data_IF_978628110792
#
_entry.id   IF_978628110792
#
_cell.length_a   1.000
_cell.length_b   1.000
_cell.length_c   1.000
_cell.angle_alpha   90.00
_cell.angle_beta   90.00
_cell.angle_gamma   90.00
#
_symmetry.space_group_name_H-M   'P 1'
#
loop_
_entity.id
_entity.type
_entity.pdbx_description
1 polymer ?
#
# COMPACT_ATOMS: atom_id res chain seq x y z
N UNK A 1 35.94 8.99 -15.09
CA UNK A 1 35.21 8.23 -14.00
C UNK A 1 34.22 7.23 -14.38
N UNK A 2 33.46 6.18 -14.53
CA UNK A 2 32.95 5.84 -15.66
C UNK A 2 31.57 5.01 -14.96
N UNK A 3 30.47 5.79 -15.69
CA UNK A 3 29.27 5.51 -15.91
C UNK A 3 29.47 3.73 -15.94
N UNK A 4 28.86 3.19 -14.70
CA UNK A 4 28.48 1.94 -14.94
C UNK A 4 26.91 2.34 -15.30
N UNK A 5 26.63 1.89 -17.23
CA UNK A 5 25.50 1.33 -17.34
C UNK A 5 25.38 0.08 -17.25
N UNK A 6 24.13 0.16 -16.56
CA UNK A 6 23.48 -0.98 -16.48
C UNK A 6 22.89 -1.52 -17.63
N UNK A 7 23.54 -2.77 -17.88
CA UNK A 7 23.34 -3.88 -19.29
C UNK A 7 22.27 -4.13 -18.73
N UNK A 8 21.24 -3.38 -19.81
CA UNK A 8 19.62 -3.85 -19.76
C UNK A 8 20.12 -5.23 -20.52
N UNK A 9 19.52 -6.13 -19.72
CA UNK A 9 19.59 -7.91 -19.77
C UNK A 9 18.65 -7.90 -20.70
N UNK A 10 19.09 -8.68 -22.11
CA UNK A 10 17.83 -8.84 -22.88
C UNK A 10 16.37 -9.55 -22.34
N UNK A 11 15.67 -9.06 -22.87
CA UNK A 11 14.13 -9.23 -22.31
C UNK A 11 13.67 -10.94 -22.95
N UNK A 12 13.93 -12.35 -21.70
CA UNK A 12 13.63 -13.09 -21.14
C UNK A 12 12.19 -13.89 -21.61
N UNK A 13 12.06 -15.11 -21.45
CA UNK A 13 10.69 -15.27 -21.91
C UNK A 13 9.74 -14.84 -20.38
N UNK A 14 10.05 -14.95 -19.18
CA UNK A 14 9.49 -14.53 -18.35
C UNK A 14 9.09 -13.59 -18.02
N UNK A 15 9.64 -12.09 -18.15
CA UNK A 15 9.39 -10.96 -18.28
C UNK A 15 7.88 -10.80 -18.84
N UNK A 16 7.95 -11.35 -20.13
CA UNK A 16 6.90 -11.41 -21.39
C UNK A 16 5.69 -11.74 -20.57
N UNK A 17 6.07 -12.78 -20.04
CA UNK A 17 4.52 -13.72 -19.13
C UNK A 17 4.14 -12.63 -18.48
N UNK A 18 4.80 -12.18 -17.47
CA UNK A 18 4.50 -11.40 -16.08
C UNK A 18 3.45 -9.50 -17.15
N UNK A 19 4.58 -9.67 -18.25
CA UNK A 19 3.60 -8.24 -18.56
C UNK A 19 2.09 -8.63 -19.16
N UNK A 20 2.30 -10.01 -20.09
CA UNK A 20 0.87 -10.24 -20.24
C UNK A 20 -0.84 -10.32 -19.60
N UNK A 21 -0.18 -10.63 -18.00
CA UNK A 21 -0.67 -10.74 -16.76
C UNK A 21 -1.42 -9.67 -16.61
N UNK A 22 -0.64 -8.38 -16.47
CA UNK A 22 -0.76 -6.94 -16.27
C UNK A 22 -1.76 -6.25 -17.26
N UNK A 23 -1.08 -6.50 -18.48
CA UNK A 23 -2.04 -5.88 -19.91
C UNK A 23 -3.71 -6.66 -19.50
N UNK A 24 -3.27 -8.01 -19.05
CA UNK A 24 -5.28 -8.58 -19.25
C UNK A 24 -5.49 -7.85 -18.05
N UNK A 25 -4.99 -7.60 -16.88
CA UNK A 25 -5.13 -7.19 -15.43
C UNK A 25 -5.90 -5.74 -16.06
N UNK A 26 -5.48 -4.50 -16.48
CA UNK A 26 -5.29 -3.48 -16.99
C UNK A 26 -6.87 -3.38 -17.42
N UNK A 27 -6.66 -3.94 -18.75
CA UNK A 27 -8.11 -4.37 -19.71
C UNK A 27 -9.11 -5.05 -18.74
N UNK A 28 -9.25 -5.90 -18.07
CA UNK A 28 -10.22 -6.74 -17.32
C UNK A 28 -11.13 -5.55 -16.47
N UNK A 29 -10.30 -4.37 -15.55
CA UNK A 29 -10.45 -3.03 -14.90
C UNK A 29 -11.02 -2.34 -16.21
N UNK A 30 -10.43 -1.75 -16.76
CA UNK A 30 -10.96 -0.79 -17.40
C UNK A 30 -12.18 -0.96 -18.76
N UNK A 31 -12.33 -2.13 -19.12
CA UNK A 31 -13.23 -2.68 -20.08
C UNK A 31 -14.56 -3.24 -19.18
N UNK A 32 -14.72 -4.14 -17.80
CA UNK A 32 -15.66 -5.20 -17.42
C UNK A 32 -16.09 -4.18 -16.66
N UNK A 33 -15.66 -3.06 -16.22
CA UNK A 33 -16.03 -2.35 -14.64
C UNK A 33 -16.71 -3.34 -13.53
N UNK A 34 -16.83 -4.65 -13.70
CA UNK A 34 -16.61 -5.89 -12.79
C UNK A 34 -15.59 -5.99 -11.97
N UNK A 35 -15.35 -5.47 -11.25
CA UNK A 35 -14.56 -5.77 -10.05
C UNK A 35 -14.56 -6.58 -9.30
N UNK A 36 -15.48 -7.46 -8.94
CA UNK A 36 -15.50 -8.73 -8.58
C UNK A 36 -15.22 -9.93 -9.48
N UNK A 37 -15.28 -9.94 -10.44
CA UNK A 37 -14.58 -10.94 -11.60
C UNK A 37 -13.89 -11.06 -11.95
N UNK A 38 -12.61 -9.63 -11.81
CA UNK A 38 -11.46 -9.23 -11.85
C UNK A 38 -10.75 -9.80 -10.67
N UNK A 39 -11.08 -10.04 -9.47
CA UNK A 39 -10.57 -9.93 -8.32
C UNK A 39 -10.69 -11.45 -7.94
N UNK A 40 -11.56 -11.93 -8.62
CA UNK A 40 -11.88 -14.04 -9.10
C UNK A 40 -10.72 -14.52 -9.65
N UNK A 41 -10.68 -13.90 -10.86
CA UNK A 41 -9.94 -14.54 -12.14
C UNK A 41 -8.37 -14.25 -11.73
N UNK A 42 -7.84 -12.99 -10.96
CA UNK A 42 -6.63 -13.40 -9.95
C UNK A 42 -6.36 -14.34 -9.04
N UNK A 43 -7.20 -14.09 -8.16
CA UNK A 43 -7.15 -15.43 -6.98
C UNK A 43 -6.93 -16.82 -7.86
N UNK A 44 -7.88 -16.94 -9.03
CA UNK A 44 -7.57 -18.10 -9.23
C UNK A 44 -6.22 -18.26 -10.12
N UNK A 45 -5.76 -17.31 -11.12
CA UNK A 45 -4.31 -17.36 -11.52
C UNK A 45 -3.06 -17.17 -10.33
N UNK A 46 -3.21 -16.67 -9.23
CA UNK A 46 -2.17 -16.76 -7.89
C UNK A 46 -1.99 -17.94 -7.28
N UNK A 47 -3.23 -19.17 -7.56
CA UNK A 47 -3.30 -20.84 -6.96
C UNK A 47 -2.09 -21.36 -8.14
N UNK A 48 -2.00 -20.93 -9.70
CA UNK A 48 -1.34 -21.45 -10.64
C UNK A 48 -0.04 -20.88 -10.83
N UNK A 49 0.49 -19.73 -10.26
CA UNK A 49 1.66 -18.96 -10.12
C UNK A 49 2.45 -19.71 -10.39
N UNK A 50 3.45 -20.09 -11.57
CA UNK A 50 4.75 -20.29 -11.48
C UNK A 50 5.91 -20.38 -10.54
N UNK A 51 6.00 -19.28 -10.17
CA UNK A 51 7.26 -18.95 -9.47
C UNK A 51 6.72 -17.92 -8.23
N UNK A 52 7.71 -17.08 -7.33
CA UNK A 52 7.43 -15.89 -6.70
C UNK A 52 7.87 -14.66 -6.98
N UNK A 53 8.12 -14.58 -7.71
CA UNK A 53 7.83 -13.06 -8.51
C UNK A 53 6.62 -12.62 -9.27
N UNK A 54 6.36 -13.72 -10.15
CA UNK A 54 4.65 -13.98 -10.85
C UNK A 54 3.93 -13.76 -9.65
N UNK A 55 4.06 -14.64 -8.44
CA UNK A 55 2.91 -14.66 -7.58
C UNK A 55 2.76 -13.44 -6.66
N UNK A 56 4.05 -12.35 -5.96
CA UNK A 56 3.90 -10.99 -5.81
C UNK A 56 2.99 -10.53 -6.62
N UNK A 57 3.30 -10.30 -8.30
CA UNK A 57 2.78 -9.16 -8.38
C UNK A 57 0.82 -9.70 -9.40
N UNK A 58 0.61 -11.27 -9.05
CA UNK A 58 -0.50 -11.37 -8.87
C UNK A 58 -1.03 -11.09 -7.70
N UNK A 59 -0.50 -11.17 -6.67
CA UNK A 59 -1.55 -10.62 -5.48
C UNK A 59 -0.86 -8.94 -4.84
N UNK A 60 0.01 -8.37 -6.21
CA UNK A 60 -0.38 -7.00 -6.34
C UNK A 60 -1.61 -6.69 -7.08
N UNK A 61 -2.01 -7.09 -7.97
CA UNK A 61 -3.19 -7.44 -8.73
C UNK A 61 -4.69 -7.24 -8.21
N UNK A 62 -4.26 -8.15 -6.99
CA UNK A 62 -5.45 -8.96 -6.12
C UNK A 62 -5.66 -7.64 -5.66
N UNK A 63 -4.75 -6.89 -4.62
CA UNK A 63 -4.93 -6.19 -3.85
C UNK A 63 -5.13 -4.60 -4.36
N UNK A 64 -5.13 -4.20 -5.40
CA UNK A 64 -5.46 -3.16 -6.35
C UNK A 64 -6.95 -3.28 -6.78
N UNK A 65 -7.47 -4.40 -7.42
CA UNK A 65 -8.51 -4.78 -7.78
C UNK A 65 -9.27 -4.48 -6.79
N UNK A 66 -9.09 -5.02 -5.02
CA UNK A 66 -9.92 -4.69 -4.22
C UNK A 66 -9.94 -3.50 -3.96
N UNK A 67 -8.56 -2.83 -3.92
CA UNK A 67 -8.92 -1.25 -3.39
C UNK A 67 -9.93 -0.60 -4.49
N UNK A 68 -9.37 -0.62 -5.51
CA UNK A 68 -10.53 -0.13 -6.63
C UNK A 68 -11.64 0.02 -6.08
N UNK A 69 -12.64 -1.43 -5.63
CA UNK A 69 -13.72 -2.29 -5.09
C UNK A 69 -14.00 -1.75 -3.55
N UNK A 70 -13.14 -0.72 -3.01
CA UNK A 70 -13.47 -0.50 -1.69
C UNK A 70 -13.59 -1.41 -0.77
N UNK A 71 -12.85 -2.90 -0.82
CA UNK A 71 -12.90 -3.94 -0.21
C UNK A 71 -11.11 -3.87 0.60
N UNK A 72 -11.04 -2.76 1.42
CA UNK A 72 -9.67 -2.59 1.81
C UNK A 72 -9.11 -3.56 2.60
N UNK A 73 -10.65 -4.28 3.06
CA UNK A 73 -9.52 -5.53 4.08
C UNK A 73 -9.43 -6.70 3.60
N UNK A 74 -9.81 -6.94 2.38
CA UNK A 74 -9.06 -7.53 1.27
C UNK A 74 -8.06 -7.42 0.82
N UNK A 75 -7.98 -6.22 0.43
CA UNK A 75 -6.68 -5.24 -0.37
C UNK A 75 -5.37 -5.59 0.64
N UNK A 76 -5.88 -4.84 1.47
CA UNK A 76 -4.50 -5.41 3.11
C UNK A 76 -4.24 -6.64 2.79
N UNK A 77 -5.12 -7.61 3.23
CA UNK A 77 -4.60 -9.13 3.15
C UNK A 77 -3.72 -9.37 2.34
N UNK A 78 -3.83 -9.31 0.70
CA UNK A 78 -3.16 -9.22 -0.36
C UNK A 78 -1.97 -8.67 -0.35
N UNK A 79 -1.83 -7.61 -0.16
CA UNK A 79 -0.37 -6.98 -0.29
C UNK A 79 0.34 -7.25 1.24
N UNK A 80 -0.26 -7.75 2.16
CA UNK A 80 0.36 -8.53 3.20
C UNK A 80 1.52 -10.02 2.48
N UNK A 81 0.41 -10.63 1.93
CA UNK A 81 1.04 -11.50 0.84
C UNK A 81 2.54 -11.39 0.31
N UNK A 82 2.67 -9.70 -0.41
CA UNK A 82 3.42 -9.74 -1.26
C UNK A 82 4.94 -9.68 -0.26
N UNK A 83 4.80 -8.89 0.55
CA UNK A 83 5.85 -8.85 1.57
C UNK A 83 7.01 -9.69 1.57
N UNK A 84 6.88 -11.13 1.82
CA UNK A 84 7.77 -12.23 1.57
C UNK A 84 8.21 -13.23 0.20
N UNK A 85 7.26 -12.17 -0.66
CA UNK A 85 7.73 -13.16 -2.01
C UNK A 85 8.93 -12.58 -2.59
N UNK A 86 9.38 -11.51 -2.76
CA UNK A 86 10.31 -10.38 -3.74
C UNK A 86 10.59 -9.73 -3.00
N UNK A 87 12.00 -8.87 -3.12
CA UNK A 87 12.57 -7.85 -2.28
C UNK A 87 12.34 -6.40 -3.52
N UNK A 88 11.79 -7.04 -4.61
CA UNK A 88 11.71 -5.69 -5.68
C UNK A 88 9.97 -5.56 -5.65
N UNK A 89 9.18 -6.08 -5.11
CA UNK A 89 8.06 -5.84 -4.84
C UNK A 89 7.11 -4.85 -3.93
N UNK A 90 8.32 -5.43 -2.42
CA UNK A 90 8.21 -5.56 -1.47
C UNK A 90 7.99 -3.73 -0.92
N UNK A 91 8.44 -2.88 -1.81
CA UNK A 91 8.42 -1.10 -1.23
C UNK A 91 6.80 -0.86 -1.48
N UNK A 92 6.74 -1.17 -3.05
CA UNK A 92 5.64 -0.92 -3.46
C UNK A 92 4.40 -1.57 -2.98
N UNK A 93 4.33 -2.74 -2.59
CA UNK A 93 3.44 -3.53 -0.91
C UNK A 93 3.36 -2.88 0.16
N UNK A 94 4.45 -2.13 0.55
CA UNK A 94 4.33 -1.00 1.95
C UNK A 94 3.66 0.48 1.34
N UNK A 95 3.58 0.86 0.29
CA UNK A 95 3.51 1.93 -0.37
C UNK A 95 1.60 2.00 -0.28
N UNK A 96 1.46 0.72 -0.72
CA UNK A 96 -0.02 0.35 -1.07
C UNK A 96 -0.93 -0.14 0.01
N UNK A 97 -0.05 -1.05 1.38
CA UNK A 97 -0.89 -0.73 2.03
C UNK A 97 -0.76 0.47 3.14
N UNK A 98 0.12 1.06 2.77
CA UNK A 98 0.22 2.28 3.61
C UNK A 98 -1.47 2.85 2.95
N UNK A 99 -1.37 3.18 1.89
CA UNK A 99 -2.93 3.81 1.50
C UNK A 99 -4.55 2.80 2.24
N UNK A 100 -3.80 2.20 1.61
CA UNK A 100 -5.37 0.87 2.43
C UNK A 100 -5.42 1.23 3.41
N UNK A 101 -4.42 1.12 4.55
CA UNK A 101 -4.88 1.21 5.96
C UNK A 101 -5.01 2.69 6.20
N UNK A 102 -4.66 3.54 5.43
CA UNK A 102 -5.46 5.18 5.68
C UNK A 102 -6.45 5.07 5.69
N UNK A 103 -7.11 4.59 4.20
CA UNK A 103 -8.40 4.42 4.22
C UNK A 103 -9.51 3.17 5.01
N UNK A 104 -8.79 2.63 6.17
CA UNK A 104 -9.48 1.73 6.99
C UNK A 104 -9.29 2.71 8.31
N UNK A 105 -8.67 4.12 8.23
CA UNK A 105 -8.91 4.52 9.62
C UNK A 105 -7.36 4.54 10.33
N UNK A 106 -6.37 3.18 9.78
CA UNK A 106 -5.28 3.06 10.86
C UNK A 106 -4.68 3.99 10.66
N UNK A 107 -4.51 5.16 10.51
CA UNK A 107 -3.49 6.21 10.60
C UNK A 107 -1.90 5.68 10.86
N UNK A 108 -1.96 5.61 12.22
CA UNK A 108 -0.22 4.75 12.82
C UNK A 108 0.30 3.83 11.80
N UNK A 109 -0.46 2.88 11.49
CA UNK A 109 -0.01 1.49 10.85
C UNK A 109 0.15 2.05 9.89
N UNK A 110 -0.66 2.92 8.73
CA UNK A 110 -0.71 3.61 7.26
C UNK A 110 1.35 4.44 7.54
N UNK A 111 0.92 5.25 8.25
CA UNK A 111 2.28 5.61 8.68
C UNK A 111 3.70 5.14 8.40
N UNK A 112 3.49 4.03 9.25
CA UNK A 112 4.46 3.02 9.98
C UNK A 112 4.81 1.94 8.17
N UNK A 113 3.64 1.96 7.37
CA UNK A 113 3.83 1.22 6.15
C UNK A 113 4.44 1.94 5.18
N UNK A 114 4.50 3.25 5.66
CA UNK A 114 5.47 4.47 4.42
C UNK A 114 6.35 4.62 4.92
N UNK A 115 6.77 4.28 5.91
CA UNK A 115 7.87 4.82 6.51
C UNK A 115 9.02 3.67 6.11
N UNK A 116 8.48 2.40 5.78
CA UNK A 116 9.26 1.26 6.04
C UNK A 116 9.47 1.86 4.21
N UNK A 117 8.93 1.95 2.86
CA UNK A 117 8.94 2.04 1.81
C UNK A 117 10.04 3.30 1.48
N UNK A 118 9.90 4.04 2.04
CA UNK A 118 10.62 5.26 2.24
C UNK A 118 11.99 4.71 2.32
N UNK A 119 11.88 4.36 3.50
CA UNK A 119 13.39 3.64 3.92
C UNK A 119 14.23 3.07 2.63
N UNK A 120 13.52 1.93 2.17
CA UNK A 120 14.17 1.35 0.99
C UNK A 120 14.07 2.19 -0.15
N UNK A 121 13.45 2.85 -0.34
CA UNK A 121 13.72 3.86 -1.77
C UNK A 121 14.68 4.58 -1.36
N UNK A 122 14.66 4.72 -0.33
CA UNK A 122 16.32 6.50 -0.16
C UNK A 122 17.16 5.47 -0.45
N UNK A 123 17.91 4.30 0.43
CA UNK A 123 18.58 3.19 0.31
C UNK A 123 19.37 2.43 -1.02
N UNK A 124 18.20 2.95 -2.29
CA UNK A 124 18.78 2.40 -3.23
C UNK A 124 18.21 2.99 -4.14
N UNK A 125 17.18 3.20 -5.08
CA UNK A 125 17.02 4.16 -6.41
C UNK A 125 16.31 5.59 -6.67
N UNK A 126 15.78 5.38 -4.93
CA UNK A 126 14.94 6.83 -4.70
C UNK A 126 13.75 7.03 -5.62
N UNK A 127 13.84 6.64 -7.04
CA UNK A 127 12.30 6.47 -7.57
C UNK A 127 12.89 5.17 -8.33
N UNK A 128 11.48 4.12 -7.88
CA UNK A 128 11.29 2.81 -8.30
C UNK A 128 10.38 2.71 -9.67
N UNK A 129 10.78 2.45 -10.66
CA UNK A 129 10.19 1.92 -11.96
C UNK A 129 9.07 0.80 -12.02
N UNK A 130 8.23 0.73 -12.17
CA UNK A 130 7.36 -0.33 -12.02
C UNK A 130 6.68 -0.75 -13.53
N UNK A 131 7.28 -0.01 -14.72
CA UNK A 131 6.74 -0.34 -16.01
C UNK A 131 7.40 -1.78 -16.17
N UNK A 132 8.43 -2.38 -16.07
CA UNK A 132 8.62 -3.62 -16.32
C UNK A 132 7.83 -4.91 -15.80
N UNK A 133 7.00 -4.34 -14.42
CA UNK A 133 6.03 -5.41 -14.07
C UNK A 133 4.94 -5.30 -15.15
N UNK A 134 4.69 -3.97 -16.26
CA UNK A 134 3.51 -3.82 -16.78
C UNK A 134 2.29 -2.82 -15.71
N UNK A 135 2.70 -2.04 -14.69
CA UNK A 135 2.50 -1.05 -14.35
C UNK A 135 3.00 0.22 -14.53
N UNK A 136 2.58 1.00 -15.54
CA UNK A 136 2.66 2.46 -15.93
C UNK A 136 2.61 3.63 -14.71
N UNK A 137 3.95 3.27 -14.21
CA UNK A 137 3.98 3.94 -12.46
C UNK A 137 5.43 4.04 -12.15
N UNK A 138 5.96 5.08 -11.64
CA UNK A 138 7.23 5.35 -11.49
C UNK A 138 6.87 6.18 -9.81
N UNK A 139 7.56 5.09 -8.74
CA UNK A 139 7.59 5.34 -7.04
C UNK A 139 8.05 6.04 -6.73
N UNK A 140 8.02 7.31 -6.68
CA UNK A 140 9.38 8.31 -5.98
C UNK A 140 9.04 8.40 -4.63
N UNK A 141 10.66 8.11 -3.99
CA UNK A 141 10.63 8.33 -2.23
C UNK A 141 9.76 9.65 -1.98
N UNK A 142 9.62 10.92 -2.78
CA UNK A 142 9.41 12.21 -2.48
C UNK A 142 7.99 12.01 -2.18
N UNK A 143 6.68 11.09 -3.20
CA UNK A 143 5.30 11.00 -2.95
C UNK A 143 5.48 10.05 -1.47
N UNK A 144 6.47 8.97 -1.29
CA UNK A 144 5.99 8.59 -0.24
C UNK A 144 5.98 9.39 0.78
N UNK A 145 6.63 9.97 1.34
CA UNK A 145 7.33 10.98 2.26
C UNK A 145 5.85 11.97 2.65
N UNK A 146 5.69 12.24 1.70
CA UNK A 146 4.35 13.14 1.61
C UNK A 146 2.84 12.17 2.21
N UNK A 147 2.91 11.07 1.95
CA UNK A 147 1.86 10.37 2.34
C UNK A 147 1.93 9.61 3.38
N UNK A 148 3.17 9.66 4.14
CA UNK A 148 3.87 9.49 5.39
C UNK A 148 3.26 10.85 6.52
N UNK A 149 3.66 11.95 5.59
CA UNK A 149 3.14 12.90 7.15
C UNK A 149 1.94 13.22 6.66
N UNK A 150 1.48 12.99 5.26
CA UNK A 150 -0.15 13.16 6.08
C UNK A 150 -1.20 12.13 7.10
N UNK A 151 -0.54 10.75 6.57
CA UNK A 151 -0.97 10.13 8.18
C UNK A 151 -0.51 10.03 9.21
N UNK A 152 0.41 10.40 9.63
CA UNK A 152 1.39 11.37 10.75
C UNK A 152 0.49 12.54 11.13
N UNK A 153 -0.20 13.72 10.26
CA UNK A 153 -0.69 14.54 10.37
C UNK A 153 -2.66 13.94 10.81
N UNK A 154 -3.24 13.19 10.21
CA UNK A 154 -4.20 12.54 10.86
C UNK A 154 -4.16 11.52 11.72
N UNK A 155 -3.04 11.00 11.82
CA UNK A 155 -3.28 10.15 13.32
C UNK A 155 -2.93 10.98 14.66
N UNK A 156 -2.33 11.95 14.30
CA UNK A 156 -2.41 12.96 15.49
C UNK A 156 -3.82 13.83 15.90
N UNK A 157 -4.02 13.91 15.02
CA UNK A 157 -5.73 14.73 14.72
C UNK A 157 -6.42 13.92 15.40
N UNK A 158 -6.71 12.87 15.13
CA UNK A 158 -7.73 11.49 16.08
C UNK A 158 -7.42 11.24 17.44
N UNK A 159 -5.57 11.26 17.89
CA UNK A 159 -5.32 11.37 18.96
C UNK A 159 -6.09 12.81 19.67
N UNK A 160 -5.95 13.72 19.57
CA UNK A 160 -6.45 14.96 20.00
C UNK A 160 -7.90 14.78 20.02
N UNK A 161 -8.08 14.91 18.92
CA UNK A 161 -9.91 14.89 19.23
C UNK A 161 -10.64 13.69 19.97
N UNK A 162 -9.97 12.56 20.26
CA UNK A 162 -10.39 11.53 21.11
C UNK A 162 -9.62 11.88 22.57
N UNK A 163 -8.83 13.14 23.08
CA UNK A 163 -8.68 13.55 24.26
C UNK A 163 -9.49 14.86 24.73
N UNK A 164 -10.17 15.16 23.69
CA UNK A 164 -11.04 16.37 23.82
C UNK A 164 -12.38 15.82 24.19
N UNK A 165 -12.69 14.42 23.55
CA UNK A 165 -13.63 14.30 24.75
C UNK A 165 -14.05 13.68 26.10
N UNK A 166 -12.42 13.43 27.05
CA UNK A 166 -12.42 13.32 27.89
C UNK A 166 -12.33 14.10 28.55
N UNK A 167 -11.87 15.15 28.27
CA UNK A 167 -12.19 16.30 28.91
C UNK A 167 -13.52 17.27 29.49
N UNK A 168 -14.25 17.30 28.69
CA UNK A 168 -15.82 17.19 29.17
C UNK A 168 -16.29 16.70 30.11
N UNK A 169 -15.71 15.37 30.80
CA UNK A 169 -16.49 14.95 31.53
C UNK A 169 -15.57 15.20 33.25
N UNK A 170 -15.05 15.94 32.93
CA UNK A 170 -14.15 15.98 34.41
C UNK A 170 -14.11 17.31 35.16
N UNK A 171 -15.02 18.43 34.90
CA UNK A 171 -15.06 19.91 35.80
C UNK A 171 -16.34 19.67 36.67
N UNK A 172 -17.22 18.63 37.15
CA UNK A 172 -18.17 18.66 37.78
C UNK A 172 -18.10 18.06 39.26
N UNK A 173 -17.36 17.84 39.63
CA UNK A 173 -17.02 17.42 41.20
C UNK A 173 -16.12 18.60 42.31
N UNK A 174 -16.51 19.77 41.93
CA UNK A 174 -15.71 20.92 43.16
C UNK A 174 -16.05 21.80 43.05
N UNK A 175 -17.69 22.32 43.38
CA UNK A 175 -18.22 23.42 44.07
C UNK A 175 -19.24 22.75 44.92
N UNK A 176 -18.80 23.49 45.72
CA UNK A 176 -19.59 23.06 47.30
C UNK A 176 -19.83 22.08 47.72
N UNK A 177 -19.07 22.08 49.31
CA UNK A 177 -20.01 21.76 50.24
C UNK A 177 -18.65 22.24 51.83
N UNK A 178 -18.89 22.98 52.19
CA UNK A 178 -18.79 23.12 54.23
C UNK A 178 -18.65 25.03 54.58
N UNK A 179 -19.37 25.79 54.47
CA UNK A 179 -19.66 26.63 55.46
C UNK A 179 -21.52 26.56 55.83
N UNK A 180 -21.27 25.76 57.32
CA UNK A 180 -22.24 25.50 58.16
C UNK A 180 -22.18 25.54 59.22
N UNK A 181 -22.22 26.06 60.16
CA UNK A 181 -21.53 26.31 61.82
C UNK A 181 -20.78 25.53 62.34
#
# INVERSE_FOLDING_TARGET
>A
MEKQSVQICSLGPQHRQLQDVWNHASFLVQVAYDLEWAAMQFELLETKAPDRPTKAVLLLNIGITYSLWGRYAHAEKAFQRVLPLHPFTSPLAHFLLGLVRFELGHYEQAQISFMLCANVLQQTDRNRDYRPLGLDFTLSHHLVVENEEIAACEWTLKQKGSRSLFHEGSSLTDLSISKLK
#
